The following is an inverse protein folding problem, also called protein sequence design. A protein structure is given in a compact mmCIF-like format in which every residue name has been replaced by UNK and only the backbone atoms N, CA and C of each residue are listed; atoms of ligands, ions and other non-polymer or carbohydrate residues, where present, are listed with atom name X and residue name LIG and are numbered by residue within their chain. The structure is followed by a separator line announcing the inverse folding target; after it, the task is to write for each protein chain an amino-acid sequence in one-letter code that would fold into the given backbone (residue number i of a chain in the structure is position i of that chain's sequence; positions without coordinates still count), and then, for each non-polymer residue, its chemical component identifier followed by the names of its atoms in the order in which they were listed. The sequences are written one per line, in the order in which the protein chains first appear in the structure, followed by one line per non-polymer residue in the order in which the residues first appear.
data_IF_615408514039
#
_entry.id   IF_615408514039
#
_cell.length_a   1.000
_cell.length_b   1.000
_cell.length_c   1.000
_cell.angle_alpha   90.00
_cell.angle_beta   90.00
_cell.angle_gamma   90.00
#
_symmetry.space_group_name_H-M   'P 1'
#
loop_
_entity.id
_entity.type
_entity.pdbx_description
1 polymer ?
#
# COMPACT_ATOMS: atom_id res chain seq x y z
N UNK A 1 -83.57 -44.40 34.64
CA UNK A 1 -84.00 -43.83 35.87
C UNK A 1 -83.47 -42.47 36.19
N UNK A 2 -84.44 -41.39 36.18
CA UNK A 2 -84.84 -40.13 36.80
C UNK A 2 -83.88 -38.86 37.07
N UNK A 3 -84.21 -37.62 36.35
CA UNK A 3 -84.84 -36.69 36.41
C UNK A 3 -83.77 -35.89 37.37
N UNK A 4 -83.13 -34.50 36.83
CA UNK A 4 -84.16 -33.05 36.81
C UNK A 4 -83.48 -32.06 37.08
N UNK A 5 -82.99 -31.17 36.67
CA UNK A 5 -84.11 -30.21 36.82
C UNK A 5 -83.45 -28.66 36.37
N UNK A 6 -83.94 -28.07 35.52
CA UNK A 6 -83.27 -26.79 35.19
C UNK A 6 -83.39 -25.74 36.47
N UNK A 7 -82.49 -24.85 35.88
CA UNK A 7 -82.80 -23.61 36.75
C UNK A 7 -82.21 -22.12 36.42
N UNK A 8 -83.04 -21.00 35.59
CA UNK A 8 -82.58 -20.22 34.83
C UNK A 8 -82.81 -19.03 35.97
N UNK A 9 -82.01 -17.96 36.29
CA UNK A 9 -82.14 -16.90 36.85
C UNK A 9 -81.05 -15.55 35.86
N UNK A 10 -82.31 -15.48 35.10
CA UNK A 10 -82.10 -13.57 34.54
C UNK A 10 -81.32 -12.41 35.77
N UNK A 11 -80.32 -11.74 35.44
CA UNK A 11 -79.82 -10.38 35.88
C UNK A 11 -79.99 -9.86 34.79
N UNK A 12 -80.52 -8.13 34.24
CA UNK A 12 -80.51 -7.53 33.53
C UNK A 12 -79.01 -6.54 34.13
N UNK A 13 -78.87 -5.67 33.01
CA UNK A 13 -77.94 -4.58 32.08
C UNK A 13 -77.62 -4.11 33.66
N UNK A 14 -76.21 -3.25 33.93
CA UNK A 14 -75.99 -2.04 33.52
C UNK A 14 -74.70 -1.86 32.55
N UNK A 15 -75.04 -0.70 31.74
CA UNK A 15 -74.22 -0.33 31.07
C UNK A 15 -73.18 1.24 31.84
N UNK A 16 -72.12 0.99 32.20
CA UNK A 16 -71.50 2.02 32.59
C UNK A 16 -69.83 2.22 31.70
N UNK A 17 -70.32 3.29 30.51
CA UNK A 17 -69.53 4.02 29.61
C UNK A 17 -68.45 4.52 30.39
N UNK A 18 -67.24 4.45 30.57
CA UNK A 18 -65.67 4.87 31.30
C UNK A 18 -65.27 4.95 30.13
N UNK A 19 -64.95 5.79 29.04
CA UNK A 19 -63.82 6.12 28.16
C UNK A 19 -62.97 6.12 28.85
N UNK A 20 -61.70 5.68 28.62
CA UNK A 20 -60.46 5.53 28.98
C UNK A 20 -59.54 5.75 27.27
N UNK A 21 -59.12 7.14 27.13
CA UNK A 21 -58.53 7.57 26.51
C UNK A 21 -56.93 7.11 27.16
N UNK A 22 -56.18 5.51 26.10
CA UNK A 22 -55.32 5.07 25.63
C UNK A 22 -54.59 5.74 25.16
N UNK A 23 -53.60 6.55 25.30
CA UNK A 23 -52.47 7.35 24.91
C UNK A 23 -51.48 6.30 24.39
N UNK A 24 -51.45 5.86 23.63
CA UNK A 24 -50.35 4.99 22.89
C UNK A 24 -49.40 5.43 23.13
N UNK A 25 -48.38 4.89 23.87
CA UNK A 25 -47.06 5.67 24.01
C UNK A 25 -46.57 5.12 22.84
N UNK A 26 -46.13 5.15 21.81
CA UNK A 26 -45.49 4.82 20.79
C UNK A 26 -44.03 5.16 21.09
N UNK A 27 -43.42 4.04 22.06
CA UNK A 27 -42.03 4.14 22.28
C UNK A 27 -40.88 3.31 21.04
N UNK A 28 -40.80 4.83 20.35
CA UNK A 28 -39.88 4.77 19.23
C UNK A 28 -38.37 3.77 19.52
N UNK A 29 -38.82 2.73 19.47
CA UNK A 29 -37.72 1.46 19.47
C UNK A 29 -36.44 2.61 18.17
N UNK A 30 -35.68 3.76 18.72
CA UNK A 30 -34.88 3.82 18.24
C UNK A 30 -33.84 2.02 18.31
N UNK A 31 -33.77 1.48 16.81
CA UNK A 31 -33.05 0.60 16.78
C UNK A 31 -32.01 0.52 17.09
N UNK A 32 -31.29 0.31 18.02
CA UNK A 32 -29.54 0.42 18.18
C UNK A 32 -29.10 -0.33 17.03
N UNK A 33 -28.86 0.60 16.24
CA UNK A 33 -28.00 0.71 15.03
C UNK A 33 -26.66 -0.26 15.58
N UNK A 34 -26.70 -1.42 15.09
CA UNK A 34 -25.45 -2.58 15.52
C UNK A 34 -24.30 -1.83 15.60
N UNK A 35 -23.49 -1.38 16.73
CA UNK A 35 -22.51 -0.66 16.42
C UNK A 35 -21.27 -1.16 15.40
N UNK A 36 -20.98 -0.53 14.42
CA UNK A 36 -19.68 -0.37 13.64
C UNK A 36 -18.81 -1.57 14.28
N UNK A 37 -17.87 -2.35 13.86
CA UNK A 37 -16.63 -2.44 15.03
C UNK A 37 -16.07 -1.62 14.83
N UNK A 38 -14.96 -1.63 15.62
CA UNK A 38 -14.02 -0.06 15.98
C UNK A 38 -14.39 1.26 15.86
N UNK A 39 -16.03 1.70 15.71
CA UNK A 39 -16.57 3.05 15.99
C UNK A 39 -17.17 3.03 17.27
N UNK A 40 -17.13 4.06 17.89
CA UNK A 40 -17.75 4.62 19.17
C UNK A 40 -18.17 5.87 18.69
N UNK A 41 -19.20 6.46 19.42
CA UNK A 41 -19.67 8.00 19.57
C UNK A 41 -18.05 9.29 19.14
N UNK A 42 -17.07 8.89 20.22
CA UNK A 42 -16.03 9.53 19.98
C UNK A 42 -14.48 9.03 19.23
N UNK A 43 -14.99 7.78 18.97
CA UNK A 43 -13.37 7.14 18.26
C UNK A 43 -13.49 6.32 16.75
N UNK A 44 -12.62 6.00 16.73
CA UNK A 44 -12.41 5.03 15.17
C UNK A 44 -11.35 4.29 15.53
N UNK A 45 -11.26 3.28 15.60
CA UNK A 45 -9.68 2.46 15.85
C UNK A 45 -9.38 1.35 14.56
N UNK A 46 -8.12 2.11 14.88
CA UNK A 46 -7.63 1.00 13.50
C UNK A 46 -6.12 0.69 13.08
N UNK A 47 -6.18 -0.22 12.98
CA UNK A 47 -5.03 -1.16 13.12
C UNK A 47 -3.89 -0.97 12.08
N UNK A 48 -2.38 -0.91 12.21
CA UNK A 48 -1.30 -1.00 11.29
C UNK A 48 -0.45 -2.10 11.80
N UNK A 49 -0.05 -2.80 10.16
CA UNK A 49 0.86 -3.96 10.56
C UNK A 49 2.10 -3.02 9.49
N UNK A 50 3.30 -3.61 10.08
CA UNK A 50 4.69 -2.84 9.44
C UNK A 50 5.44 -4.21 9.64
N UNK A 51 6.52 -4.10 8.85
CA UNK A 51 7.98 -4.49 9.34
C UNK A 51 8.83 -3.47 10.27
N UNK A 52 8.71 -3.13 11.32
CA UNK A 52 9.49 -2.39 12.37
C UNK A 52 10.84 -2.54 12.52
N UNK A 53 10.65 -3.83 12.85
CA UNK A 53 12.01 -4.84 13.11
C UNK A 53 12.04 -5.83 12.29
N UNK A 54 13.10 -6.61 11.83
CA UNK A 54 13.51 -8.00 10.84
C UNK A 54 13.98 -7.35 10.09
N UNK A 55 14.48 -7.73 8.54
CA UNK A 55 15.06 -7.93 7.84
C UNK A 55 14.58 -6.94 6.71
N UNK A 56 13.03 -6.12 6.96
CA UNK A 56 12.64 -5.09 6.18
C UNK A 56 12.51 -3.72 6.43
N UNK A 57 13.04 -3.76 8.69
CA UNK A 57 12.89 -2.27 8.60
C UNK A 57 13.66 -1.19 8.07
N UNK A 58 14.77 -1.55 7.38
CA UNK A 58 15.43 -0.04 6.98
C UNK A 58 14.61 0.72 6.21
N UNK A 59 13.74 -0.34 4.90
CA UNK A 59 12.88 -0.05 3.95
C UNK A 59 11.32 0.80 4.73
N UNK A 60 11.20 0.19 6.07
CA UNK A 60 9.39 0.48 6.87
C UNK A 60 9.75 1.97 7.50
N UNK A 61 10.94 2.11 7.90
CA UNK A 61 11.28 2.91 9.20
C UNK A 61 10.67 3.93 8.86
N UNK A 62 9.93 4.16 10.02
CA UNK A 62 8.89 5.59 10.20
C UNK A 62 7.63 5.46 9.75
N UNK A 63 7.62 4.28 9.12
CA UNK A 63 5.89 4.23 8.35
C UNK A 63 5.07 4.13 9.81
N UNK A 64 4.82 3.73 10.75
CA UNK A 64 3.82 3.95 11.74
C UNK A 64 3.69 5.31 12.22
N UNK A 65 5.18 6.06 12.32
CA UNK A 65 5.24 7.28 12.56
C UNK A 65 4.78 8.33 11.79
N UNK A 66 4.88 7.98 10.46
CA UNK A 66 4.27 8.55 9.27
C UNK A 66 2.41 8.55 9.82
N UNK A 67 2.33 7.71 9.36
CA UNK A 67 1.06 7.46 9.68
C UNK A 67 0.18 7.96 10.96
N UNK A 68 1.35 7.99 11.96
CA UNK A 68 0.65 8.51 13.39
C UNK A 68 0.91 9.87 13.06
N UNK A 69 1.83 10.64 12.35
CA UNK A 69 1.28 12.24 12.18
C UNK A 69 0.49 12.58 11.38
N UNK A 70 -0.03 11.79 10.02
CA UNK A 70 -1.13 11.94 9.50
C UNK A 70 -2.15 12.24 10.41
N UNK A 71 -2.53 11.08 11.26
CA UNK A 71 -4.05 10.84 11.79
C UNK A 71 -3.87 11.75 13.02
N UNK A 72 -2.47 12.44 13.80
CA UNK A 72 -2.69 13.53 14.99
C UNK A 72 -2.88 14.91 14.14
N UNK A 73 -2.53 14.95 12.81
CA UNK A 73 -2.94 16.54 12.08
C UNK A 73 -4.30 16.63 12.02
N UNK A 74 -4.97 15.44 11.61
CA UNK A 74 -6.54 15.20 11.55
C UNK A 74 -7.18 15.34 12.77
N UNK A 75 -7.02 14.64 13.86
CA UNK A 75 -6.88 14.78 15.20
C UNK A 75 -7.05 16.05 15.70
N UNK A 76 -5.78 16.99 15.74
CA UNK A 76 -6.09 18.65 16.18
C UNK A 76 -7.18 19.42 15.52
N UNK A 77 -7.05 18.83 14.09
CA UNK A 77 -8.42 19.85 13.87
C UNK A 77 -10.15 19.13 14.28
N UNK A 78 -10.03 18.28 15.16
CA UNK A 78 -11.51 17.75 15.66
C UNK A 78 -11.74 16.59 15.51
N UNK A 79 -10.69 15.63 14.63
CA UNK A 79 -10.82 14.56 14.03
C UNK A 79 -11.90 14.24 12.84
N UNK A 80 -12.71 13.29 12.90
CA UNK A 80 -13.37 12.70 11.95
C UNK A 80 -14.82 13.17 11.96
N UNK A 81 -15.63 14.00 12.05
CA UNK A 81 -17.19 13.65 12.12
C UNK A 81 -17.07 14.32 13.76
N UNK A 82 -16.53 14.37 14.96
CA UNK A 82 -16.13 14.48 16.04
C UNK A 82 -15.45 13.49 16.67
N UNK A 83 -15.18 12.46 15.59
CA UNK A 83 -14.07 11.19 16.30
C UNK A 83 -13.19 11.39 16.35
N UNK A 84 -11.88 10.94 16.74
CA UNK A 84 -10.75 11.01 17.15
C UNK A 84 -10.48 9.51 16.43
N UNK A 85 -9.39 9.60 15.33
CA UNK A 85 -8.75 8.17 14.59
C UNK A 85 -7.99 7.66 15.81
N UNK A 86 -7.71 6.36 16.36
CA UNK A 86 -6.88 5.57 17.38
C UNK A 86 -5.86 4.66 16.43
N UNK A 87 -4.75 4.70 16.61
CA UNK A 87 -4.05 3.56 15.45
C UNK A 87 -3.31 2.90 16.41
N UNK A 88 -3.65 0.98 16.50
CA UNK A 88 -2.72 0.30 16.81
C UNK A 88 -1.71 0.24 16.07
N UNK A 89 -0.78 0.02 16.46
CA UNK A 89 0.51 -0.42 16.07
C UNK A 89 0.94 -1.94 15.87
N UNK A 90 1.10 -3.04 15.07
CA UNK A 90 1.54 -4.12 15.33
C UNK A 90 2.82 -4.35 14.40
N UNK A 91 4.11 -4.78 15.20
CA UNK A 91 5.39 -5.49 14.30
C UNK A 91 5.36 -6.59 13.88
N UNK A 92 5.39 -7.16 12.52
CA UNK A 92 5.22 -7.77 12.19
C UNK A 92 6.82 -9.06 12.24
N UNK A 93 7.92 -8.13 12.51
CA UNK A 93 8.99 -8.37 12.51
C UNK A 93 9.80 -9.46 11.38
N UNK A 94 9.44 -8.77 10.23
CA UNK A 94 9.45 -9.64 8.89
C UNK A 94 9.16 -10.88 8.99
N UNK A 95 8.10 -11.26 9.35
CA UNK A 95 7.92 -13.18 9.54
C UNK A 95 6.30 -12.76 8.88
N UNK A 96 6.31 -13.72 7.86
CA UNK A 96 5.14 -14.30 7.24
C UNK A 96 3.89 -14.89 8.30
N UNK A 97 4.24 -15.44 9.46
CA UNK A 97 3.30 -16.16 10.23
C UNK A 97 2.79 -15.08 11.56
N UNK A 98 4.37 -13.69 11.84
CA UNK A 98 3.65 -12.22 12.55
C UNK A 98 2.73 -11.54 11.69
N UNK A 99 3.20 -11.72 10.48
CA UNK A 99 1.83 -10.62 9.51
C UNK A 99 0.29 -11.18 9.99
N UNK A 100 0.26 -12.59 9.56
CA UNK A 100 -0.65 -13.17 9.91
C UNK A 100 -2.13 -12.97 11.40
N UNK A 101 -0.75 -12.80 12.45
CA UNK A 101 -1.38 -13.01 13.54
C UNK A 101 -1.42 -11.70 13.98
N UNK A 102 -0.75 -10.89 13.55
CA UNK A 102 -1.52 -9.70 13.73
C UNK A 102 -2.44 -9.23 13.24
N UNK A 103 -3.09 -9.47 12.42
CA UNK A 103 -4.33 -8.99 11.48
C UNK A 103 -5.15 -10.26 12.45
N UNK A 104 -5.07 -11.04 12.78
CA UNK A 104 -6.19 -11.91 13.59
C UNK A 104 -6.25 -11.17 14.43
N UNK A 105 -5.40 -10.63 15.53
CA UNK A 105 -5.14 -9.96 16.51
C UNK A 105 -5.82 -8.67 16.48
N UNK A 106 -5.63 -7.86 15.60
CA UNK A 106 -6.40 -6.82 15.22
C UNK A 106 -8.24 -6.96 15.20
N UNK A 107 -8.42 -7.68 14.81
CA UNK A 107 -9.88 -7.93 13.92
C UNK A 107 -10.59 -8.64 15.23
N UNK A 108 -9.93 -9.80 15.58
CA UNK A 108 -10.98 -10.90 16.58
C UNK A 108 -10.63 -10.20 18.16
N UNK A 109 -9.42 -9.41 18.48
CA UNK A 109 -9.35 -9.08 19.60
C UNK A 109 -9.16 -7.83 20.02
N UNK A 110 -9.23 -6.99 19.05
CA UNK A 110 -8.89 -5.43 18.81
C UNK A 110 -10.21 -4.77 18.78
N UNK A 111 -11.24 -5.82 17.54
CA UNK A 111 -12.45 -5.71 17.01
C UNK A 111 -12.64 -4.14 16.09
N UNK A 112 -10.91 -3.79 15.14
CA UNK A 112 -10.44 -2.73 14.67
C UNK A 112 -11.83 -2.34 13.61
N UNK A 113 -11.83 -0.83 13.23
CA UNK A 113 -12.84 -0.68 11.77
C UNK A 113 -11.93 -0.83 10.43
N UNK A 114 -11.06 -0.64 10.32
CA UNK A 114 -10.11 -0.99 8.84
C UNK A 114 -8.72 -1.74 9.61
N UNK A 115 -8.23 -2.39 8.47
CA UNK A 115 -6.45 -2.78 8.75
C UNK A 115 -5.97 -1.74 7.89
N UNK A 116 -4.22 -1.31 8.09
CA UNK A 116 -3.30 -0.69 7.09
C UNK A 116 -2.44 -1.69 7.42
N UNK A 117 -1.96 -2.81 5.92
CA UNK A 117 -1.17 -3.20 6.20
C UNK A 117 0.11 -2.85 5.19
N UNK A 118 1.02 -2.37 6.06
CA UNK A 118 2.62 -1.41 4.82
C UNK A 118 3.61 -2.77 5.35
N UNK A 119 3.37 -3.95 5.39
CA UNK A 119 4.21 -4.63 5.49
C UNK A 119 4.85 -5.11 4.47
N UNK A 120 6.14 -5.70 3.79
CA UNK A 120 6.44 -6.20 2.76
C UNK A 120 5.79 -7.41 2.37
N UNK A 121 5.27 -8.08 3.72
CA UNK A 121 5.00 -9.61 3.91
C UNK A 121 3.13 -9.49 3.82
N UNK A 122 2.46 -8.60 3.58
CA UNK A 122 1.00 -8.35 3.36
C UNK A 122 0.27 -9.11 3.06
N UNK A 123 0.68 -9.68 1.45
CA UNK A 123 0.33 -10.81 0.57
C UNK A 123 -0.16 -12.37 1.58
N UNK A 124 0.64 -12.38 3.05
CA UNK A 124 0.52 -13.44 3.89
C UNK A 124 -1.25 -13.40 4.52
N UNK A 125 -1.57 -12.53 4.87
CA UNK A 125 -2.85 -11.74 5.49
C UNK A 125 -4.24 -11.31 4.30
N UNK A 126 -3.77 -11.16 3.54
CA UNK A 126 -4.89 -10.65 2.80
C UNK A 126 -5.85 -10.96 2.34
N UNK A 127 -5.76 -12.32 2.51
CA UNK A 127 -6.99 -13.32 2.14
C UNK A 127 -7.64 -13.57 3.52
N UNK A 128 -7.26 -14.02 4.80
CA UNK A 128 -8.07 -13.71 5.81
C UNK A 128 -8.65 -12.05 6.16
N UNK A 129 -8.34 -11.09 5.89
CA UNK A 129 -8.44 -9.91 6.44
C UNK A 129 -9.72 -9.30 4.99
N UNK A 130 -9.53 -9.83 4.05
CA UNK A 130 -10.72 -9.96 3.07
C UNK A 130 -12.16 -10.71 3.18
N UNK A 131 -11.66 -12.17 3.93
CA UNK A 131 -12.98 -12.96 4.30
C UNK A 131 -13.83 -12.36 5.65
N UNK A 132 -13.13 -11.47 6.20
CA UNK A 132 -13.51 -10.75 7.25
C UNK A 132 -14.46 -9.50 6.92
N UNK A 133 -14.44 -9.21 5.54
CA UNK A 133 -15.53 -8.45 5.32
C UNK A 133 -14.53 -6.74 5.89
N UNK A 134 -12.89 -6.48 6.61
CA UNK A 134 -12.79 -5.83 6.86
C UNK A 134 -11.90 -4.73 5.61
N UNK A 135 -11.92 -3.50 5.65
CA UNK A 135 -11.70 -2.89 4.88
C UNK A 135 -10.03 -3.21 5.15
N UNK A 136 -9.06 -2.82 3.59
CA UNK A 136 -7.98 -2.87 3.87
C UNK A 136 -7.22 -1.51 2.98
N UNK A 137 -6.13 -1.12 3.66
CA UNK A 137 -5.31 -0.26 2.95
C UNK A 137 -3.90 -1.18 3.24
N UNK A 138 -3.28 -1.06 2.28
CA UNK A 138 -2.00 -1.49 1.98
C UNK A 138 -0.93 -0.44 1.06
N UNK A 139 0.09 -1.18 1.58
CA UNK A 139 2.02 -0.18 0.87
C UNK A 139 1.44 -0.52 -0.93
N UNK A 140 0.87 -1.50 -1.35
CA UNK A 140 0.57 -1.91 -2.73
C UNK A 140 1.96 -2.55 -3.58
N UNK A 141 2.69 -2.97 -2.60
CA UNK A 141 4.10 -3.45 -3.46
C UNK A 141 4.53 -4.71 -2.77
N UNK A 142 3.55 -5.12 -1.80
CA UNK A 142 4.28 -6.97 -1.24
C UNK A 142 3.31 -7.62 -2.09
N UNK A 143 2.44 -7.50 -2.91
CA UNK A 143 2.03 -9.05 -4.08
C UNK A 143 1.34 -8.08 -5.26
N UNK A 144 0.23 -9.61 -5.88
CA UNK A 144 -0.60 -9.12 -6.77
C UNK A 144 -1.92 -9.03 -6.42
N UNK A 145 -1.89 -8.97 -5.64
CA UNK A 145 -3.24 -8.90 -5.41
C UNK A 145 -4.49 -7.86 -5.24
N UNK A 146 -3.53 -6.30 -5.43
CA UNK A 146 -4.17 -5.13 -5.53
C UNK A 146 -5.56 -5.02 -6.52
N UNK A 147 -6.27 -4.46 -7.06
CA UNK A 147 -7.28 -3.78 -8.31
C UNK A 147 -7.91 -5.37 -8.53
N UNK A 148 -7.60 -6.37 -8.40
CA UNK A 148 -8.49 -7.86 -8.68
C UNK A 148 -9.89 -7.80 -8.22
N UNK A 149 -10.88 -8.32 -9.22
CA UNK A 149 -12.08 -8.41 -8.28
C UNK A 149 -12.58 -9.22 -8.04
N UNK A 150 -13.35 -9.22 -7.01
CA UNK A 150 -13.34 -9.73 -5.64
C UNK A 150 -12.52 -9.09 -4.73
N UNK A 151 -11.56 -8.36 -4.67
CA UNK A 151 -10.78 -7.81 -3.47
C UNK A 151 -11.22 -5.97 -3.14
N UNK A 152 -12.52 -5.99 -3.71
CA UNK A 152 -12.94 -4.51 -3.71
C UNK A 152 -13.00 -4.10 -1.95
N UNK A 153 -13.14 -4.71 -1.15
CA UNK A 153 -12.65 -4.20 0.19
C UNK A 153 -10.62 -4.08 0.57
N UNK A 154 -10.39 -3.93 -0.56
CA UNK A 154 -8.80 -3.89 -0.29
C UNK A 154 -8.19 -2.88 -1.46
N UNK A 155 -7.22 -2.04 -1.10
CA UNK A 155 -7.31 -0.44 -1.70
C UNK A 155 -5.65 -0.62 -1.26
N UNK A 156 -5.39 -0.10 -2.77
CA UNK A 156 -3.79 -0.24 -2.46
C UNK A 156 -3.25 1.47 -2.32
N UNK A 157 -2.20 1.65 -1.58
CA UNK A 157 -1.59 3.05 -1.05
C UNK A 157 -1.12 3.44 -2.92
N UNK A 158 -0.06 2.96 -3.64
CA UNK A 158 0.17 2.72 -4.51
C UNK A 158 -0.63 2.81 -6.20
N UNK A 159 -1.90 2.38 -5.65
CA UNK A 159 -3.01 2.58 -7.17
C UNK A 159 -3.81 1.42 -6.92
N UNK A 160 -4.39 0.96 -8.08
CA UNK A 160 -4.69 -0.10 -8.05
C UNK A 160 -4.08 -1.52 -9.12
N UNK A 161 -3.00 -1.00 -9.33
CA UNK A 161 -1.91 -1.88 -10.00
C UNK A 161 -1.08 -2.43 -9.33
N UNK A 162 -1.39 -4.09 -9.54
CA UNK A 162 -0.39 -4.63 -8.88
C UNK A 162 0.65 -4.82 -9.81
N UNK A 163 1.84 -5.39 -9.22
CA UNK A 163 2.93 -5.59 -10.64
C UNK A 163 2.11 -7.45 -10.53
N UNK A 164 2.22 -7.24 -12.36
CA UNK A 164 1.91 -8.61 -12.72
C UNK A 164 3.24 -9.01 -13.59
N UNK A 165 3.47 -10.19 -13.50
CA UNK A 165 4.47 -11.22 -14.64
C UNK A 165 3.70 -11.02 -15.85
N UNK A 166 4.72 -10.22 -16.63
CA UNK A 166 4.54 -9.67 -18.19
C UNK A 166 3.98 -8.21 -18.28
N UNK A 167 4.42 -7.70 -17.49
CA UNK A 167 3.94 -6.14 -17.80
C UNK A 167 4.50 -5.28 -16.93
N UNK A 168 5.07 -4.12 -17.10
CA UNK A 168 6.24 -3.05 -16.62
C UNK A 168 5.72 -1.71 -16.95
N UNK A 169 6.32 -0.85 -16.63
CA UNK A 169 6.57 0.61 -17.38
C UNK A 169 7.99 0.53 -17.84
N UNK A 170 7.44 1.87 -19.20
CA UNK A 170 9.13 1.51 -19.45
C UNK A 170 9.84 3.03 -19.15
N UNK A 171 9.82 3.80 -18.42
CA UNK A 171 10.14 4.93 -17.63
C UNK A 171 11.57 4.77 -17.06
N UNK A 172 11.89 4.01 -16.43
CA UNK A 172 12.95 3.49 -15.71
C UNK A 172 14.07 2.86 -16.77
N UNK A 173 13.29 1.93 -17.28
CA UNK A 173 14.50 1.10 -18.68
C UNK A 173 14.66 1.89 -19.73
N UNK A 174 13.85 3.25 -20.24
CA UNK A 174 13.96 4.31 -20.77
C UNK A 174 15.33 5.19 -20.14
N UNK A 175 15.13 5.81 -18.73
CA UNK A 175 16.36 6.11 -18.43
C UNK A 175 17.73 5.51 -18.45
N UNK A 176 17.63 4.17 -17.85
CA UNK A 176 18.71 3.15 -18.02
C UNK A 176 19.19 3.21 -19.57
N UNK A 177 18.62 3.00 -20.85
CA UNK A 177 19.20 3.77 -22.39
C UNK A 177 20.03 4.86 -22.21
N UNK A 178 19.01 6.21 -21.58
CA UNK A 178 19.79 7.45 -22.18
C UNK A 178 21.09 7.44 -20.92
N UNK A 179 21.38 6.10 -20.02
CA UNK A 179 22.78 6.21 -19.39
C UNK A 179 23.87 5.61 -20.10
N UNK A 180 23.17 4.88 -21.56
CA UNK A 180 23.92 4.12 -22.41
C UNK A 180 24.01 2.39 -21.64
N UNK A 181 23.15 2.22 -21.00
CA UNK A 181 22.67 0.81 -20.55
C UNK A 181 22.39 -0.08 -22.05
N UNK A 182 23.40 -0.99 -22.36
CA UNK A 182 23.06 -2.19 -23.11
C UNK A 182 22.64 -3.48 -23.09
N UNK A 183 22.80 -3.62 -21.75
CA UNK A 183 22.12 -5.37 -20.83
C UNK A 183 21.76 -5.12 -19.77
N UNK A 184 20.46 -5.14 -19.61
CA UNK A 184 19.64 -4.87 -18.28
C UNK A 184 19.39 -6.21 -17.59
N UNK A 185 20.12 -6.52 -16.29
CA UNK A 185 19.84 -7.41 -15.44
C UNK A 185 18.99 -6.92 -14.55
N UNK A 186 17.88 -7.80 -13.25
CA UNK A 186 17.54 -7.41 -12.53
C UNK A 186 17.71 -9.14 -11.14
N UNK A 187 17.12 -8.49 -10.07
CA UNK A 187 17.20 -9.46 -9.17
C UNK A 187 15.65 -9.49 -8.33
N UNK A 188 14.99 -10.15 -8.33
CA UNK A 188 13.76 -10.62 -7.30
C UNK A 188 13.54 -11.37 -6.09
N UNK A 189 12.92 -11.17 -4.78
CA UNK A 189 12.82 -12.03 -4.17
C UNK A 189 12.14 -13.25 -4.17
N UNK A 190 12.59 -14.27 -4.32
CA UNK A 190 11.77 -16.22 -4.45
C UNK A 190 10.18 -15.83 -3.64
N UNK A 191 9.93 -15.03 -2.69
CA UNK A 191 8.76 -15.20 -1.36
C UNK A 191 8.15 -13.74 -1.63
N UNK A 192 8.54 -12.92 -2.53
CA UNK A 192 8.01 -11.64 -2.99
C UNK A 192 7.16 -11.51 -4.14
N UNK A 193 6.05 -11.94 -4.28
CA UNK A 193 5.60 -11.90 -5.97
C UNK A 193 5.54 -10.44 -6.66
N UNK A 194 5.34 -9.02 -5.78
CA UNK A 194 5.80 -8.11 -6.47
C UNK A 194 7.12 -8.00 -6.92
N UNK A 195 7.99 -8.20 -5.79
CA UNK A 195 9.33 -8.54 -6.42
C UNK A 195 10.21 -9.39 -7.40
N UNK A 196 9.67 -10.73 -7.39
CA UNK A 196 9.83 -11.59 -8.22
C UNK A 196 8.76 -10.71 -9.94
N UNK A 197 7.89 -10.54 -9.83
CA UNK A 197 7.27 -10.21 -10.99
C UNK A 197 7.85 -8.93 -11.38
N UNK A 198 8.41 -7.74 -10.88
CA UNK A 198 8.79 -6.52 -11.36
C UNK A 198 10.28 -7.12 -12.27
N UNK A 199 10.90 -7.67 -11.21
CA UNK A 199 12.45 -8.12 -11.82
C UNK A 199 12.39 -8.63 -12.70
N UNK A 200 11.62 -9.91 -12.98
CA UNK A 200 11.37 -10.63 -14.33
C UNK A 200 10.33 -9.55 -15.65
N UNK A 201 9.75 -8.95 -15.39
CA UNK A 201 8.59 -8.42 -16.32
C UNK A 201 9.84 -7.11 -17.18
N UNK A 202 10.76 -6.57 -15.92
CA UNK A 202 11.91 -5.26 -16.49
C UNK A 202 12.53 -6.05 -17.51
N UNK A 203 13.20 -7.42 -16.99
CA UNK A 203 13.86 -7.58 -18.27
C UNK A 203 13.42 -8.42 -19.10
N UNK A 204 12.31 -9.28 -19.64
CA UNK A 204 11.69 -10.26 -20.60
C UNK A 204 10.93 -8.78 -21.43
N UNK A 205 10.49 -7.84 -21.18
CA UNK A 205 9.92 -6.85 -21.81
C UNK A 205 10.23 -5.31 -21.68
N UNK A 206 10.44 -4.72 -20.24
CA UNK A 206 10.44 -3.58 -20.52
C UNK A 206 12.33 -3.25 -20.94
N UNK A 207 13.33 -3.70 -21.00
CA UNK A 207 14.41 -3.74 -21.72
C UNK A 207 14.43 -3.66 -22.69
N UNK A 208 13.58 -5.02 -23.82
CA UNK A 208 13.30 -4.69 -25.07
C UNK A 208 12.80 -3.45 -25.66
N UNK A 209 11.53 -3.30 -24.75
CA UNK A 209 10.58 -2.30 -25.40
C UNK A 209 11.57 -1.14 -25.24
N UNK A 210 12.63 -0.84 -24.66
CA UNK A 210 13.56 0.26 -24.27
C UNK A 210 14.81 0.42 -25.70
N UNK A 211 15.09 -0.76 -26.12
CA UNK A 211 16.35 -1.60 -27.04
C UNK A 211 17.50 -1.79 -26.23
N UNK A 212 17.13 -2.61 -25.21
CA UNK A 212 18.28 -3.02 -24.19
C UNK A 212 17.92 -4.58 -24.35
N UNK A 213 19.22 -4.86 -24.12
CA UNK A 213 19.31 -6.67 -24.52
C UNK A 213 18.76 -6.95 -22.92
N UNK A 214 18.16 -8.00 -22.73
CA UNK A 214 17.87 -9.01 -21.13
C UNK A 214 19.35 -9.73 -20.78
N UNK A 215 19.22 -9.24 -19.93
CA UNK A 215 20.57 -10.07 -18.95
C UNK A 215 20.40 -11.00 -17.78
N UNK A 216 21.20 -10.72 -16.82
CA UNK A 216 20.94 -11.60 -15.43
C UNK A 216 19.78 -10.93 -15.02
N UNK A 217 19.15 -12.44 -14.46
CA UNK A 217 18.02 -12.24 -13.71
C UNK A 217 18.04 -13.45 -12.88
N UNK A 218 17.66 -13.40 -11.50
CA UNK A 218 17.51 -13.67 -10.52
C UNK A 218 16.06 -13.51 -9.99
N UNK A 219 14.99 -14.36 -9.67
CA UNK A 219 13.84 -13.67 -9.11
C UNK A 219 13.68 -15.41 -7.95
N UNK A 220 14.75 -15.45 -7.53
CA UNK A 220 14.44 -16.22 -6.44
C UNK A 220 15.56 -16.03 -5.04
N UNK A 221 16.32 -14.59 -5.55
CA UNK A 221 17.12 -13.89 -3.96
C UNK A 221 16.05 -14.45 -2.78
N UNK A 222 16.82 -14.93 -1.39
CA UNK A 222 15.84 -15.08 0.30
C UNK A 222 15.63 -13.81 0.22
N UNK A 223 14.46 -13.54 1.26
CA UNK A 223 14.22 -12.30 1.29
C UNK A 223 15.28 -11.51 2.48
N UNK A 224 15.56 -10.71 2.23
CA UNK A 224 16.41 -9.48 3.31
C UNK A 224 18.23 -10.36 2.63
N UNK A 225 18.48 -10.82 2.08
CA UNK A 225 19.76 -11.14 1.62
C UNK A 225 20.66 -11.13 1.17
N UNK A 226 21.88 -10.57 2.09
CA UNK A 226 22.60 -9.75 2.08
C UNK A 226 24.52 -10.31 1.54
N UNK A 227 24.45 -11.63 1.81
CA UNK A 227 24.84 -12.54 0.74
C UNK A 227 24.79 -12.45 -0.46
N UNK A 228 25.84 -11.05 -1.16
CA UNK A 228 24.93 -11.11 -2.65
C UNK A 228 26.21 -11.82 -3.74
N UNK A 229 27.68 -12.30 -3.43
CA UNK A 229 28.63 -12.86 -3.51
C UNK A 229 27.94 -13.50 -5.11
N UNK A 230 27.28 -14.70 -4.94
CA UNK A 230 26.92 -15.32 -6.29
C UNK A 230 26.13 -14.53 -7.27
N UNK A 231 25.14 -13.58 -7.02
CA UNK A 231 24.20 -12.38 -7.59
C UNK A 231 25.51 -11.65 -8.49
N UNK A 232 26.95 -11.28 -7.64
CA UNK A 232 28.02 -10.42 -8.20
C UNK A 232 28.46 -11.46 -9.20
N UNK A 233 28.84 -12.51 -9.25
CA UNK A 233 28.95 -13.39 -10.14
C UNK A 233 28.31 -13.68 -11.25
N UNK A 234 26.91 -13.92 -11.04
CA UNK A 234 25.74 -13.82 -12.43
C UNK A 234 26.04 -12.38 -13.04
N UNK A 235 26.14 -11.55 -12.70
CA UNK A 235 26.18 -10.19 -13.01
C UNK A 235 27.48 -10.42 -13.77
N UNK A 236 28.60 -10.35 -13.30
CA UNK A 236 29.75 -10.18 -14.36
C UNK A 236 29.64 -11.00 -15.16
N UNK A 237 29.42 -12.31 -15.02
CA UNK A 237 29.69 -13.35 -16.05
C UNK A 237 28.48 -13.27 -17.39
N UNK A 238 26.77 -12.70 -16.99
CA UNK A 238 26.35 -12.36 -17.70
C UNK A 238 26.98 -11.09 -18.80
N UNK A 239 27.84 -10.06 -18.44
CA UNK A 239 27.94 -9.31 -19.44
C UNK A 239 27.38 -7.93 -18.77
N UNK A 240 25.90 -8.72 -18.13
CA UNK A 240 25.19 -6.94 -17.83
C UNK A 240 25.89 -5.86 -17.31
N UNK A 241 25.49 -4.61 -18.24
CA UNK A 241 26.00 -3.41 -17.58
C UNK A 241 24.90 -2.17 -17.01
N UNK A 242 23.78 -2.64 -16.68
CA UNK A 242 22.90 -2.36 -16.21
C UNK A 242 22.07 -3.00 -15.34
N UNK A 243 21.88 -2.79 -14.01
CA UNK A 243 20.84 -3.43 -13.20
C UNK A 243 19.48 -2.88 -12.60
N UNK A 244 17.94 -3.46 -12.14
CA UNK A 244 16.99 -3.44 -11.51
C UNK A 244 16.96 -3.73 -10.35
N UNK A 245 17.01 -3.02 -9.24
CA UNK A 245 16.89 -4.26 -7.97
C UNK A 245 16.06 -3.26 -7.38
N UNK A 246 14.35 -4.16 -7.48
CA UNK A 246 13.01 -4.14 -6.63
C UNK A 246 12.88 -4.67 -5.57
N UNK A 247 14.54 -4.38 -4.67
CA UNK A 247 14.34 -5.09 -3.36
C UNK A 247 14.82 -3.86 -2.21
N UNK A 248 14.56 -4.79 -0.77
CA UNK A 248 14.70 -4.39 0.45
C UNK A 248 16.49 -3.19 0.05
N UNK A 249 15.96 -1.82 1.05
CA UNK A 249 17.20 -0.59 0.71
C UNK A 249 18.70 -1.45 1.21
N UNK A 250 19.01 -2.26 2.59
CA UNK A 250 20.27 -2.97 2.88
C UNK A 250 20.71 -4.39 1.51
N UNK A 251 20.14 -4.76 1.02
CA UNK A 251 20.13 -6.03 -0.18
C UNK A 251 20.44 -5.20 -1.24
N UNK A 252 19.53 -4.12 -1.69
CA UNK A 252 20.20 -3.01 -3.37
C UNK A 252 21.57 -2.54 -2.60
N UNK A 253 22.19 -1.95 -1.71
CA UNK A 253 23.54 -1.54 -1.45
C UNK A 253 24.34 -2.48 -0.92
N UNK A 254 23.89 -3.67 -0.54
CA UNK A 254 24.76 -5.08 -0.40
C UNK A 254 25.42 -5.16 -1.81
N UNK A 255 24.72 -5.73 -3.18
CA UNK A 255 24.29 -5.51 -4.37
C UNK A 255 25.30 -4.34 -5.03
N UNK A 256 25.34 -3.09 -5.02
CA UNK A 256 25.97 -2.32 -5.25
C UNK A 256 27.39 -2.32 -4.82
N UNK A 257 27.52 -2.27 -3.41
CA UNK A 257 28.88 -2.43 -3.21
C UNK A 257 29.80 -3.77 -3.57
N UNK A 258 29.32 -4.72 -3.70
CA UNK A 258 29.23 -6.10 -4.35
C UNK A 258 30.02 -6.09 -5.37
N UNK A 259 29.15 -5.41 -6.30
CA UNK A 259 29.68 -4.82 -8.15
C UNK A 259 30.70 -4.19 -7.85
N UNK A 260 30.76 -3.06 -7.33
CA UNK A 260 31.76 -1.81 -6.75
C UNK A 260 33.01 -2.47 -6.47
N UNK A 261 33.41 -3.69 -5.79
CA UNK A 261 34.46 -4.17 -4.72
C UNK A 261 34.47 -5.38 -6.13
N UNK A 262 34.13 -5.60 -6.62
CA UNK A 262 34.22 -7.22 -7.87
C UNK A 262 34.97 -5.98 -9.11
N UNK A 263 35.34 -4.91 -8.89
CA UNK A 263 35.63 -4.24 -10.32
C UNK A 263 34.27 -4.32 -11.50
N UNK A 264 33.39 -4.52 -11.20
CA UNK A 264 32.38 -4.86 -12.09
C UNK A 264 31.49 -3.30 -12.38
N UNK A 265 32.13 -3.04 -13.91
CA UNK A 265 31.71 -1.52 -14.69
C UNK A 265 30.51 -1.28 -14.53
N UNK A 266 29.06 -0.83 -14.16
CA UNK A 266 28.10 -0.41 -14.32
C UNK A 266 27.93 0.76 -15.18
N UNK A 267 26.59 0.87 -15.75
CA UNK A 267 26.24 2.26 -16.80
C UNK A 267 24.96 2.86 -16.37
N UNK A 268 24.62 2.20 -15.02
CA UNK A 268 23.06 2.66 -14.44
C UNK A 268 22.69 1.07 -13.89
N UNK A 269 22.67 1.57 -12.51
CA UNK A 269 21.93 0.96 -11.48
C UNK A 269 20.32 1.46 -10.88
N UNK A 270 19.43 1.05 -11.38
CA UNK A 270 18.37 1.53 -11.16
C UNK A 270 17.53 0.27 -9.73
N UNK A 271 17.16 1.54 -8.35
CA UNK A 271 16.82 0.81 -7.13
C UNK A 271 15.55 1.43 -6.92
N UNK A 272 14.32 0.52 -6.34
CA UNK A 272 12.92 0.67 -5.83
C UNK A 272 13.22 1.45 -4.51
N UNK A 273 13.83 1.21 -3.91
CA UNK A 273 14.35 1.37 -2.47
C UNK A 273 15.97 2.15 -2.07
N UNK A 274 15.86 2.59 -1.14
CA UNK A 274 17.14 3.79 -1.10
C UNK A 274 17.50 5.08 -0.87
N UNK A 275 15.97 5.73 -1.35
CA UNK A 275 15.91 7.37 -1.02
C UNK A 275 15.53 7.73 0.40
N UNK A 276 16.31 7.86 1.17
CA UNK A 276 16.23 8.21 2.89
C UNK A 276 17.51 8.63 3.48
N UNK A 277 16.97 9.63 4.72
CA UNK A 277 17.70 10.09 5.58
C UNK A 277 18.91 9.48 5.82
N UNK A 278 18.75 8.12 5.99
CA UNK A 278 19.68 7.14 6.93
C UNK A 278 20.76 6.46 5.59
N UNK A 279 20.39 6.67 4.38
CA UNK A 279 21.57 6.86 3.54
C UNK A 279 22.43 7.79 3.46
N UNK A 280 22.09 8.75 3.31
CA UNK A 280 23.40 10.34 3.85
C UNK A 280 23.82 9.88 4.63
N UNK A 281 23.48 9.31 5.79
CA UNK A 281 24.09 9.54 7.32
C UNK A 281 25.37 8.42 7.09
N UNK A 282 25.40 7.50 5.73
CA UNK A 282 26.29 6.52 6.09
C UNK A 282 27.44 6.64 5.05
N UNK A 283 28.43 6.78 5.31
CA UNK A 283 29.43 6.49 4.42
C UNK A 283 29.71 6.05 3.06
N UNK A 284 28.78 5.24 2.52
CA UNK A 284 28.32 4.57 1.57
C UNK A 284 27.92 5.99 0.52
N UNK A 285 26.84 7.18 1.60
CA UNK A 285 26.54 8.39 0.14
C UNK A 285 28.00 9.31 -0.19
N UNK A 286 29.27 8.93 0.29
CA UNK A 286 29.79 9.63 -0.26
C UNK A 286 30.84 8.69 -1.62
N UNK A 287 30.82 7.59 -1.66
CA UNK A 287 30.90 6.33 -2.73
C UNK A 287 30.14 6.25 -3.42
N UNK A 288 28.77 6.74 -3.34
CA UNK A 288 28.10 5.90 -4.62
C UNK A 288 28.28 6.58 -6.21
N UNK A 289 28.57 6.09 -7.01
CA UNK A 289 28.69 6.40 -8.22
C UNK A 289 27.61 7.03 -8.99
N UNK A 290 27.63 7.76 -9.51
CA UNK A 290 26.33 8.87 -10.51
C UNK A 290 25.66 7.87 -11.57
N UNK A 291 25.79 6.54 -11.20
CA UNK A 291 25.23 5.67 -11.94
C UNK A 291 24.15 4.62 -11.21
N UNK A 292 24.27 5.07 -9.86
CA UNK A 292 23.05 4.51 -9.05
C UNK A 292 21.60 5.48 -9.04
N UNK A 293 21.07 5.09 -8.98
CA UNK A 293 19.56 5.71 -8.72
C UNK A 293 18.60 4.52 -8.12
N UNK A 294 17.88 6.08 -7.43
CA UNK A 294 16.54 5.48 -6.64
C UNK A 294 15.19 5.67 -7.61
N UNK A 295 14.30 5.04 -7.92
CA UNK A 295 13.10 5.54 -8.34
C UNK A 295 12.06 5.47 -7.39
N UNK A 296 11.46 7.09 -7.07
CA UNK A 296 10.13 6.89 -6.18
C UNK A 296 8.88 7.31 -6.86
N UNK A 297 7.69 7.27 -6.85
CA UNK A 297 6.48 7.59 -7.56
C UNK A 297 6.14 8.89 -6.22
N UNK A 298 6.88 9.70 -5.34
CA UNK A 298 6.48 10.17 -4.41
C UNK A 298 7.34 11.33 -4.48
N UNK A 299 6.66 12.61 -4.35
CA UNK A 299 7.76 13.74 -4.42
C UNK A 299 8.84 13.95 -3.54
N UNK A 300 9.93 13.98 -3.95
CA UNK A 300 11.07 14.27 -3.77
C UNK A 300 11.14 15.18 -2.24
N UNK A 301 11.84 15.01 -1.35
CA UNK A 301 11.81 16.86 -0.24
C UNK A 301 12.12 18.19 -0.94
N UNK A 302 13.25 17.36 -1.67
CA UNK A 302 14.26 18.29 -2.65
C UNK A 302 13.48 19.28 -3.21
N UNK A 303 12.02 18.89 -3.66
CA UNK A 303 11.25 20.02 -4.71
C UNK A 303 10.72 20.75 -3.78
N UNK A 304 10.64 20.73 -2.49
CA UNK A 304 10.01 21.96 -1.36
C UNK A 304 8.76 22.18 -1.62
N UNK A 305 8.14 21.15 -2.51
CA UNK A 305 6.37 21.45 -2.98
C UNK A 305 5.78 21.72 -1.52
N UNK A 306 4.81 22.42 -1.28
CA UNK A 306 3.99 22.59 -0.36
C UNK A 306 3.79 21.62 0.08
N UNK A 307 2.88 20.43 -0.42
CA UNK A 307 3.04 19.14 -0.16
C UNK A 307 3.83 18.24 0.70
N UNK A 308 5.22 18.31 0.21
CA UNK A 308 6.20 17.97 0.94
C UNK A 308 6.88 18.92 2.20
N UNK A 309 6.30 20.17 2.42
CA UNK A 309 6.98 20.63 3.10
C UNK A 309 5.56 20.77 4.33
N UNK A 310 4.61 20.40 3.84
CA UNK A 310 3.50 19.97 4.79
C UNK A 310 3.52 18.94 5.09
N UNK A 311 4.13 17.70 4.92
CA UNK A 311 4.74 16.63 5.43
C UNK A 311 5.87 16.48 6.19
N UNK A 312 6.76 16.96 5.78
CA UNK A 312 7.83 17.51 7.20
C UNK A 312 7.20 18.53 8.19
N UNK A 313 6.57 18.97 8.11
CA UNK A 313 5.70 19.70 9.34
C UNK A 313 5.15 19.05 9.94
N UNK A 314 4.31 17.81 9.30
CA UNK A 314 3.48 16.97 10.22
C UNK A 314 4.73 16.26 11.12
N UNK A 315 5.20 15.56 10.67
CA UNK A 315 6.61 14.82 10.73
C UNK A 315 7.30 15.06 12.08
N UNK A 316 7.39 16.60 11.51
CA UNK A 316 8.64 17.50 12.96
C UNK A 316 7.86 17.28 14.32
N UNK A 317 6.44 18.05 13.87
CA UNK A 317 5.60 18.43 14.87
C UNK A 317 4.91 17.45 15.65
N UNK A 318 4.51 16.03 15.26
CA UNK A 318 4.01 15.32 15.72
C UNK A 318 4.81 13.66 16.08
N UNK A 319 5.49 13.60 15.34
CA UNK A 319 5.98 12.56 15.73
C UNK A 319 7.73 12.72 15.50
N UNK A 320 8.59 13.78 15.71
CA UNK A 320 9.82 14.36 16.33
C UNK A 320 11.00 13.76 14.70
N UNK A 321 10.47 13.48 13.92
CA UNK A 321 10.69 12.56 12.71
C UNK A 321 11.35 14.00 11.72
N UNK A 322 12.57 13.98 11.49
CA UNK A 322 12.95 15.08 10.52
C UNK A 322 13.58 14.39 9.14
N UNK A 323 14.23 15.25 8.22
CA UNK A 323 15.39 14.93 7.23
C UNK A 323 14.41 13.91 6.24
N UNK A 324 15.08 13.68 5.46
CA UNK A 324 14.18 12.50 3.73
C UNK A 324 14.06 11.65 4.29
N UNK A 325 12.51 11.28 4.14
CA UNK A 325 11.79 9.85 4.28
C UNK A 325 12.08 8.83 3.67
N UNK A 326 11.99 7.62 3.98
CA UNK A 326 12.13 6.53 3.55
C UNK A 326 11.01 6.10 2.78
N UNK A 327 10.82 4.97 2.15
CA UNK A 327 9.89 4.70 1.46
C UNK A 327 8.72 4.06 2.04
N UNK A 328 8.75 3.25 3.40
CA UNK A 328 7.65 3.04 4.17
C UNK A 328 7.23 4.57 4.80
N UNK A 329 8.22 5.64 5.20
CA UNK A 329 7.67 6.87 6.06
C UNK A 329 6.68 7.72 5.02
N UNK A 330 6.95 7.87 3.86
CA UNK A 330 6.07 8.43 2.55
C UNK A 330 5.09 7.02 2.27
N UNK A 331 4.92 5.48 2.21
CA UNK A 331 3.72 5.21 1.87
C UNK A 331 2.66 4.85 3.73
N UNK A 332 3.46 5.31 4.52
CA UNK A 332 2.89 5.00 6.05
C UNK A 332 1.90 6.47 6.17
N UNK A 333 1.93 7.74 5.33
CA UNK A 333 1.54 9.00 5.10
C UNK A 333 0.23 9.15 4.34
N UNK A 334 0.65 8.60 3.21
CA UNK A 334 -0.39 8.39 2.04
C UNK A 334 -1.36 6.84 2.57
N UNK A 335 -0.90 6.16 2.95
CA UNK A 335 -2.09 5.36 3.67
C UNK A 335 -3.23 5.73 4.55
N UNK A 336 -2.59 6.60 5.54
CA UNK A 336 -2.86 6.77 6.71
C UNK A 336 -3.89 8.82 6.22
N UNK A 337 -3.50 9.35 5.52
CA UNK A 337 -4.10 10.29 3.88
C UNK A 337 -5.65 9.52 3.41
N UNK A 338 -5.36 8.36 2.94
CA UNK A 338 -5.86 8.07 2.39
C UNK A 338 -7.23 7.13 3.43
N UNK A 339 -6.95 6.14 4.62
CA UNK A 339 -7.76 6.52 5.60
C UNK A 339 -8.29 7.36 5.99
N UNK A 340 -7.95 8.77 6.21
CA UNK A 340 -8.74 10.04 6.49
C UNK A 340 -9.90 10.91 5.12
N UNK A 341 -9.51 10.32 4.01
CA UNK A 341 -10.09 11.32 3.18
C UNK A 341 -11.83 9.77 2.76
N UNK A 342 -11.12 8.39 3.09
CA UNK A 342 -12.51 7.42 2.97
C UNK A 342 -13.70 8.11 4.21
N UNK A 343 -12.77 7.77 5.42
CA UNK A 343 -13.42 8.27 6.21
C UNK A 343 -14.69 9.37 6.42
N UNK A 344 -13.73 10.48 5.94
CA UNK A 344 -14.37 11.98 5.96
C UNK A 344 -15.81 11.45 4.92
N UNK A 345 -15.30 10.88 3.35
CA UNK A 345 -16.60 10.87 2.82
C UNK A 345 -17.56 9.93 3.02
N UNK A 346 -16.99 9.14 3.75
CA UNK A 346 -18.17 8.23 4.39
C UNK A 346 -19.66 9.00 5.83
N UNK A 347 -19.24 9.97 5.69
CA UNK A 347 -20.10 11.10 6.75
C UNK A 347 -20.10 10.47 8.22
N UNK A 348 -21.32 10.94 8.68
CA UNK A 348 -21.76 11.08 10.28
C UNK A 348 -22.01 8.85 10.48
N UNK A 349 -22.64 8.85 9.32
CA UNK A 349 -23.24 7.47 9.70
C UNK A 349 -22.03 6.21 9.24
N UNK A 350 -20.70 6.15 9.99
CA UNK A 350 -20.15 5.59 9.60
C UNK A 350 -19.80 3.99 9.52
N UNK A 351 -20.16 3.62 8.39
CA UNK A 351 -19.66 1.86 8.25
C UNK A 351 -18.74 1.31 7.61
N UNK A 352 -18.05 -0.04 7.32
CA UNK A 352 -17.29 -0.63 6.47
C UNK A 352 -17.96 -0.23 5.39
N UNK A 353 -18.92 -0.38 4.84
CA UNK A 353 -19.23 -0.36 3.42
C UNK A 353 -19.40 1.26 3.07
N UNK A 354 -19.84 2.05 3.80
CA UNK A 354 -20.04 3.66 3.48
C UNK A 354 -18.65 3.84 3.57
N UNK A 355 -17.42 3.72 3.82
CA UNK A 355 -16.38 3.71 3.91
C UNK A 355 -15.30 3.18 2.75
N UNK A 356 -15.35 1.94 2.27
CA UNK A 356 -15.64 1.72 0.80
C UNK A 356 -16.01 2.37 -0.34
N UNK A 357 -17.56 2.90 -0.27
CA UNK A 357 -18.28 3.44 -1.01
C UNK A 357 -17.59 4.44 -1.46
N UNK A 358 -17.38 5.19 -0.42
CA UNK A 358 -16.26 6.72 -0.56
C UNK A 358 -14.65 6.32 -1.12
N UNK A 359 -14.30 5.65 -0.72
CA UNK A 359 -13.14 5.24 -1.47
C UNK A 359 -13.58 4.68 -2.95
N UNK A 360 -14.36 4.06 -3.03
CA UNK A 360 -14.86 3.69 -5.09
C UNK A 360 -15.40 5.03 -5.53
N UNK A 361 -15.12 6.39 -4.79
CA UNK A 361 -15.48 7.57 -5.31
C UNK A 361 -14.20 8.73 -6.07
N UNK A 362 -13.50 8.07 -5.15
CA UNK A 362 -12.24 9.09 -5.36
C UNK A 362 -11.66 8.60 -6.55
N UNK A 363 -11.80 9.28 -7.76
CA UNK A 363 -11.22 8.67 -9.33
C UNK A 363 -9.76 10.11 -9.29
N UNK A 364 -9.48 10.60 -8.29
CA UNK A 364 -7.92 11.63 -8.56
C UNK A 364 -7.36 11.90 -7.31
N UNK A 365 -6.82 10.72 -6.68
CA UNK A 365 -6.52 10.83 -5.03
C UNK A 365 -5.23 11.06 -5.41
N UNK A 366 -4.68 12.44 -4.86
CA UNK A 366 -3.34 12.85 -5.16
C UNK A 366 -1.98 11.97 -3.44
N UNK A 367 -2.95 11.46 -2.99
CA UNK A 367 -2.05 11.82 -1.51
C UNK A 367 -1.25 12.34 -1.00
N UNK A 368 -2.27 13.04 -0.33
CA UNK A 368 -2.37 14.86 -0.25
C UNK A 368 -0.82 15.87 -0.88
N UNK A 369 -1.21 15.04 -2.10
CA UNK A 369 -0.25 16.27 -3.12
C UNK A 369 1.19 15.52 -3.08
N UNK A 370 1.67 14.11 -2.72
CA UNK A 370 2.65 13.68 -2.56
C UNK A 370 2.91 12.25 -3.50
N UNK A 371 1.90 12.79 -4.49
CA UNK A 371 1.51 11.64 -5.72
C UNK A 371 2.55 12.03 -7.01
N UNK A 372 3.14 11.58 -7.57
CA UNK A 372 3.59 11.99 -8.75
C UNK A 372 2.31 12.01 -9.71
N UNK A 373 1.25 11.05 -9.77
CA UNK A 373 0.23 11.01 -10.31
C UNK A 373 -0.92 11.15 -9.96
N UNK A 374 -2.43 11.65 -10.01
CA UNK A 374 -3.55 10.91 -9.01
C UNK A 374 -4.05 9.49 -9.51
N UNK A 375 -4.22 8.88 -8.27
CA UNK A 375 -4.81 7.76 -8.47
C UNK A 375 -6.16 7.61 -9.12
N UNK A 376 -6.72 6.90 -9.79
CA UNK A 376 -8.45 6.31 -9.53
C UNK A 376 -8.14 5.26 -8.90
N UNK A 377 -9.01 5.16 -7.89
CA UNK A 377 -9.62 4.08 -7.14
C UNK A 377 -11.45 4.21 -7.01
N UNK A 378 -12.00 4.05 -8.26
CA UNK A 378 -13.24 3.93 -8.60
C UNK A 378 -12.82 1.95 -8.81
N UNK A 379 -14.14 1.45 -8.87
CA UNK A 379 -14.39 0.34 -8.96
C UNK A 379 -14.18 -0.24 -10.89
N UNK A 380 -14.52 0.80 -11.48
CA UNK A 380 -13.99 0.82 -12.92
C UNK A 380 -12.64 0.45 -13.33
N UNK A 381 -11.96 0.99 -12.30
CA UNK A 381 -10.24 0.49 -12.80
C UNK A 381 -9.63 -1.31 -12.00
N UNK A 382 -10.64 -1.79 -11.21
CA UNK A 382 -10.10 -2.73 -10.74
C UNK A 382 -10.24 -3.77 -12.37
N UNK A 383 -9.33 -4.48 -12.30
CA UNK A 383 -9.19 -6.11 -13.29
C UNK A 383 -7.90 -5.16 -14.60
N UNK A 384 -7.68 -3.91 -13.91
CA UNK A 384 -7.22 -3.01 -15.31
C UNK A 384 -5.46 -2.70 -14.41
N UNK A 385 -4.56 -2.53 -15.16
CA UNK A 385 -3.37 -1.69 -15.00
C UNK A 385 -3.09 -0.59 -15.64
N UNK A 386 -2.67 1.06 -14.81
CA UNK A 386 -3.16 1.63 -15.59
C UNK A 386 -2.27 1.91 -16.85
N UNK A 387 -2.51 2.59 -18.33
CA UNK A 387 -1.76 2.68 -19.56
C UNK A 387 -0.36 3.50 -18.69
N UNK A 388 -0.66 4.56 -18.28
CA UNK A 388 0.84 5.10 -17.34
C UNK A 388 0.97 4.96 -16.31
N UNK A 389 2.63 4.84 -15.67
CA UNK A 389 3.14 5.12 -14.48
C UNK A 389 3.87 6.78 -14.36
N UNK A 390 4.41 7.57 -13.30
CA UNK A 390 4.98 8.45 -13.41
C UNK A 390 5.62 8.01 -12.09
N UNK A 391 7.05 8.81 -12.31
CA UNK A 391 8.37 8.15 -11.41
C UNK A 391 9.01 9.79 -11.36
N UNK A 392 9.79 10.19 -10.18
CA UNK A 392 10.47 11.05 -10.26
C UNK A 392 12.29 9.85 -9.75
N UNK A 393 13.62 10.60 -10.82
CA UNK A 393 14.62 9.50 -10.09
C UNK A 393 15.66 10.41 -9.92
N UNK A 394 16.05 9.65 -8.31
CA UNK A 394 17.23 10.45 -7.45
C UNK A 394 18.45 9.81 -7.79
N UNK A 395 19.23 10.70 -7.25
CA UNK A 395 20.96 10.11 -7.61
C UNK A 395 21.26 10.91 -6.42
N UNK A 396 22.87 10.58 -5.87
CA UNK A 396 23.68 10.98 -5.14
C UNK A 396 24.55 11.80 -5.61
N UNK A 397 24.81 13.10 -5.23
CA UNK A 397 26.34 13.93 -5.73
C UNK A 397 26.15 14.67 -4.70
N UNK A 398 27.65 14.64 -4.03
CA UNK A 398 28.51 15.48 -2.97
C UNK A 398 27.44 15.24 -1.79
N UNK A 399 27.00 13.54 -1.37
CA UNK A 399 26.45 13.14 -0.55
C UNK A 399 25.11 13.82 -0.05
N UNK A 400 24.57 14.31 -1.06
CA UNK A 400 23.02 14.85 -0.73
C UNK A 400 21.98 14.33 -2.06
N UNK A 401 21.17 14.02 -2.08
CA UNK A 401 20.13 14.00 -2.80
C UNK A 401 19.92 15.08 -4.18
N UNK A 402 20.25 14.68 -5.25
CA UNK A 402 19.75 15.39 -6.16
C UNK A 402 18.46 14.26 -7.18
N UNK A 403 17.35 15.28 -7.70
CA UNK A 403 16.35 15.07 -8.14
C UNK A 403 16.66 15.40 -9.75
N UNK A 404 16.97 13.99 -10.82
CA UNK A 404 17.23 14.04 -12.30
C UNK A 404 15.94 14.41 -12.45
N UNK A 405 16.32 14.91 -14.15
CA UNK A 405 15.15 15.46 -15.25
C UNK A 405 15.02 16.61 -14.90
N UNK A 406 15.85 17.60 -14.35
CA UNK A 406 15.96 19.04 -13.53
C UNK A 406 14.28 19.09 -12.67
N UNK A 407 14.09 17.76 -11.62
CA UNK A 407 13.16 17.70 -11.05
C UNK A 407 12.10 17.59 -11.49
N UNK A 408 11.71 17.57 -12.93
CA UNK A 408 10.40 16.90 -13.46
C UNK A 408 10.22 15.30 -13.58
N UNK A 409 9.03 14.66 -13.18
CA UNK A 409 9.02 13.86 -13.25
C UNK A 409 8.72 12.82 -14.58
N UNK A 410 8.83 12.02 -14.78
CA UNK A 410 9.03 10.87 -15.57
C UNK A 410 8.03 9.71 -15.86
N UNK A 411 6.74 9.91 -17.38
CA UNK A 411 5.62 9.24 -17.40
C UNK A 411 6.73 8.43 -18.07
N UNK A 412 6.14 7.09 -17.70
CA UNK A 412 6.14 6.04 -18.71
C UNK A 412 5.11 5.09 -18.99
N UNK A 413 5.10 4.38 -20.08
CA UNK A 413 4.04 3.63 -20.89
C UNK A 413 4.06 2.32 -20.21
N UNK A 414 2.86 1.81 -20.14
CA UNK A 414 2.68 0.59 -19.84
C UNK A 414 3.20 -0.32 -20.98
N UNK A 415 4.19 -1.49 -20.90
CA UNK A 415 4.62 -2.44 -21.91
C UNK A 415 4.83 -3.81 -21.37
N UNK A 416 4.65 -4.62 -22.02
CA UNK A 416 4.52 -6.27 -21.46
C UNK A 416 3.85 -7.36 -22.81
N UNK A 417 3.87 -8.66 -22.14
CA UNK A 417 3.28 -9.69 -22.96
C UNK A 417 2.12 -9.13 -23.60
N UNK A 418 1.97 -9.39 -25.25
CA UNK A 418 0.95 -8.58 -25.92
C UNK A 418 -0.31 -9.18 -25.70
N UNK A 419 -0.16 -10.52 -25.26
CA UNK A 419 -1.79 -11.19 -24.83
C UNK A 419 -2.28 -10.23 -23.55
N UNK A 420 -1.18 -10.06 -22.50
CA UNK A 420 -1.49 -9.37 -21.43
C UNK A 420 -2.10 -8.09 -21.40
N UNK A 421 -1.77 -6.88 -22.31
CA UNK A 421 -1.83 -6.14 -22.73
C UNK A 421 -3.36 -5.73 -23.60
N UNK A 422 -3.76 -6.73 -24.26
CA UNK A 422 -4.86 -6.95 -25.09
C UNK A 422 -5.85 -7.37 -23.56
N UNK A 423 -5.85 -8.15 -22.61
CA UNK A 423 -6.68 -8.12 -22.09
C UNK A 423 -6.52 -7.11 -20.85
N UNK A 424 -5.73 -6.66 -20.65
CA UNK A 424 -5.70 -5.63 -19.77
C UNK A 424 -6.57 -4.22 -20.11
N UNK A 425 -6.76 -3.82 -21.99
CA UNK A 425 -7.35 -3.24 -22.43
C UNK A 425 -8.75 -2.97 -22.00
N UNK A 426 -8.97 -4.64 -22.44
CA UNK A 426 -10.32 -5.16 -22.22
C UNK A 426 -10.79 -5.20 -20.96
N UNK A 427 -10.15 -5.17 -20.31
CA UNK A 427 -10.77 -5.41 -18.56
C UNK A 427 -10.80 -6.83 -18.08
N UNK A 428 -10.35 -7.82 -18.91
CA UNK A 428 -10.36 -8.90 -18.33
C UNK A 428 -9.31 -9.96 -17.80
N UNK A 429 -8.26 -8.71 -17.33
CA UNK A 429 -7.42 -9.25 -16.41
C UNK A 429 -7.98 -9.31 -15.12
N UNK A 430 -6.69 -10.49 -14.76
CA UNK A 430 -7.08 -11.21 -13.20
C UNK A 430 -7.90 -12.02 -12.34
N UNK A 431 -8.53 -12.68 -13.62
CA UNK A 431 -9.52 -13.89 -12.77
C UNK A 431 -8.40 -14.92 -12.70
N UNK A 432 -7.22 -15.16 -13.47
CA UNK A 432 -6.14 -16.20 -13.69
C UNK A 432 -5.16 -16.13 -12.24
N UNK A 433 -4.77 -15.15 -12.29
CA UNK A 433 -3.59 -14.91 -11.23
C UNK A 433 -3.91 -15.65 -10.05
N UNK A 434 -3.55 -16.65 -10.11
CA UNK A 434 -3.63 -17.87 -8.96
C UNK A 434 -2.59 -17.19 -8.25
N UNK A 435 -2.61 -16.59 -7.17
CA UNK A 435 -1.35 -16.42 -5.84
C UNK A 435 -1.11 -17.64 -5.70
N UNK A 436 0.70 -17.40 -6.31
CA UNK A 436 1.64 -18.99 -5.05
C UNK A 436 1.13 -19.07 -4.12
N UNK A 437 0.87 -20.27 -4.00
CA UNK A 437 0.54 -20.79 -2.36
C UNK A 437 -1.07 -20.86 -2.04
N UNK A 438 -1.60 -21.23 -2.92
CA UNK A 438 -2.49 -21.98 -2.29
C UNK A 438 -2.32 -23.44 -1.57
#
# INVERSE_FOLDING_TARGET
MARGTKWRVRVVAAVAVAGLASAGLLTAQAGAQASEPGVTSNSIDVGYILSNSGIAASTQKNADKSCQARVAAQNAKGGVNGRKINVTVLDDQSSLGNNLNAAKDLIQNRNVFAVINNSALGFNSYRYIQSQGVPLIGAGFDGTYYGLKGNENIISGIGNSAPVVGLTYDNGTKLLKKMGVTKLGAIGYGVSPSSSASAESTVKYGAPAAGIKPGYLNTTLPFGGTDVGPEVLGIKNSGSDGMYLPLNTDTNFAIVQGLQQAGVPMKGILMATGYSQDLLDQPIAKTIQPDVIMLTGYAPVELKTPATKQYQANMKKYSGVTGVPTYGGYTGYIECDMLVQGLLGAGKNLTRQGFLDSMHKLNKYNGAGLLCQPYDLTLATFGKTPATSCSWFVGVKDGKFVVLNKGKPVIGKLVGDPTLLAENKAGTFATTTTAPGG
#
